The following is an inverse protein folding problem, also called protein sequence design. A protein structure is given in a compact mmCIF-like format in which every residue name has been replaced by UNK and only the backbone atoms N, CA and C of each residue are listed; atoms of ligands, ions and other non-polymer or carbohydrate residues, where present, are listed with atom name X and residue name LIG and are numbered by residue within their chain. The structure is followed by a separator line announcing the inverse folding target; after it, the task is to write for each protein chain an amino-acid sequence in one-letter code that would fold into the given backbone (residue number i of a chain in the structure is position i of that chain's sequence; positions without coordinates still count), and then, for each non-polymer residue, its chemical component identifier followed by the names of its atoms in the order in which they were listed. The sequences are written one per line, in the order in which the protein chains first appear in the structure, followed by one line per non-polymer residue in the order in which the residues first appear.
data_IF_869621558753
#
_entry.id   IF_869621558753
#
_cell.length_a   1.000
_cell.length_b   1.000
_cell.length_c   1.000
_cell.angle_alpha   90.00
_cell.angle_beta   90.00
_cell.angle_gamma   90.00
#
_symmetry.space_group_name_H-M   'P 1'
#
loop_
_entity.id
_entity.type
_entity.pdbx_description
1 polymer ?
#
# COMPACT_ATOMS: atom_id res chain seq x y z
N UNK A 1 13.19 -15.84 12.62
CA UNK A 1 12.73 -14.84 12.21
C UNK A 1 10.82 -14.32 12.57
N UNK A 2 10.66 -13.67 13.13
CA UNK A 2 9.00 -13.32 12.73
C UNK A 2 8.61 -13.20 11.23
N UNK A 3 8.24 -13.90 10.56
CA UNK A 3 7.13 -13.29 9.40
C UNK A 3 5.99 -12.34 9.51
N UNK A 4 6.43 -11.40 10.22
CA UNK A 4 5.34 -10.37 10.12
C UNK A 4 4.94 -9.03 9.20
N UNK A 5 4.05 -9.16 8.64
CA UNK A 5 3.79 -8.32 7.09
C UNK A 5 3.41 -6.69 7.92
N UNK A 6 3.94 -5.61 7.41
CA UNK A 6 3.58 -4.57 7.13
C UNK A 6 2.32 -4.23 5.88
N UNK A 7 0.55 -3.68 6.36
CA UNK A 7 0.06 -3.40 5.50
C UNK A 7 -0.45 -2.15 5.31
N UNK A 8 0.66 -1.62 4.26
CA UNK A 8 0.25 -0.11 4.30
C UNK A 8 -1.22 0.20 3.64
N UNK A 9 -1.96 0.90 3.63
CA UNK A 9 -2.96 1.26 3.12
C UNK A 9 -2.98 3.44 2.43
N UNK A 10 -2.56 2.72 1.46
CA UNK A 10 -2.08 3.72 0.56
C UNK A 10 -2.99 4.09 -1.50
N UNK A 11 -3.94 3.70 -1.24
CA UNK A 11 -4.75 3.59 -2.24
C UNK A 11 -6.15 5.00 -2.17
N UNK A 12 -5.64 5.48 -1.42
CA UNK A 12 -6.66 6.38 -0.89
C UNK A 12 -5.90 8.20 -1.71
N UNK A 13 -6.76 8.24 -2.37
CA UNK A 13 -6.37 9.72 -3.02
C UNK A 13 -6.84 10.72 -1.83
N UNK A 14 -6.20 11.92 -1.42
CA UNK A 14 -7.04 13.45 -0.63
C UNK A 14 -7.20 13.96 -1.92
N UNK A 15 -8.78 13.83 -1.93
CA UNK A 15 -9.47 14.72 -2.96
C UNK A 15 -9.16 16.34 -3.01
N UNK A 16 -8.68 16.79 -1.96
CA UNK A 16 -8.09 18.14 -2.09
C UNK A 16 -6.64 18.23 -2.26
N UNK A 17 -5.60 17.71 -2.68
CA UNK A 17 -4.49 17.39 -3.26
C UNK A 17 -4.30 16.85 -4.42
N UNK A 18 -5.20 16.56 -4.98
CA UNK A 18 -5.34 16.17 -6.43
C UNK A 18 -4.15 14.94 -7.14
N UNK A 19 -3.48 14.11 -5.53
CA UNK A 19 -2.65 13.67 -5.78
C UNK A 19 -2.33 12.50 -4.88
N UNK A 20 -1.09 11.68 -4.42
CA UNK A 20 -0.71 11.00 -3.29
C UNK A 20 0.30 12.07 -2.40
N UNK A 21 -0.50 11.93 -1.55
CA UNK A 21 0.25 13.05 0.05
C UNK A 21 0.60 12.20 0.44
N UNK A 22 1.46 10.66 0.63
CA UNK A 22 1.45 10.07 1.30
C UNK A 22 3.32 9.82 1.11
N UNK A 23 3.32 10.71 -0.40
CA UNK A 23 4.48 10.95 -1.41
C UNK A 23 5.70 11.88 -0.94
N UNK A 24 4.49 12.87 -0.49
CA UNK A 24 5.30 14.36 0.40
C UNK A 24 6.32 14.25 1.24
N UNK A 25 7.15 14.86 0.52
CA UNK A 25 8.55 15.03 1.51
C UNK A 25 8.33 15.79 2.50
N UNK A 26 8.26 15.21 4.10
CA UNK A 26 8.12 15.94 5.24
C UNK A 26 9.37 16.05 6.00
N UNK A 27 10.76 15.20 6.08
CA UNK A 27 11.87 14.78 6.62
C UNK A 27 12.78 15.92 5.89
N UNK A 28 13.67 15.95 6.82
CA UNK A 28 15.04 16.94 6.57
C UNK A 28 15.83 16.88 5.66
N UNK A 29 15.81 15.62 5.25
CA UNK A 29 16.57 15.08 3.66
C UNK A 29 14.97 14.40 2.45
N UNK A 30 14.32 14.84 2.99
CA UNK A 30 13.19 14.65 2.13
C UNK A 30 12.46 13.30 1.96
N UNK A 31 12.58 12.60 3.04
CA UNK A 31 11.86 11.73 3.66
C UNK A 31 10.41 11.71 3.78
N UNK A 32 9.52 10.70 3.56
CA UNK A 32 7.89 10.85 3.34
C UNK A 32 7.93 9.99 4.52
N UNK A 33 6.37 10.14 5.19
CA UNK A 33 5.93 9.68 6.13
C UNK A 33 6.13 8.05 6.08
N UNK A 34 5.98 7.51 5.00
CA UNK A 34 5.84 6.06 4.77
C UNK A 34 7.43 5.87 5.36
N UNK A 35 8.61 6.75 4.41
CA UNK A 35 9.75 6.32 4.82
C UNK A 35 10.16 5.96 6.16
N UNK A 36 9.60 6.73 7.32
CA UNK A 36 9.40 6.43 8.92
C UNK A 36 8.85 5.47 8.87
N UNK A 37 7.97 4.86 8.60
CA UNK A 37 6.86 3.95 9.08
C UNK A 37 7.86 2.76 8.80
N UNK A 38 8.17 2.66 7.53
CA UNK A 38 8.64 1.23 7.17
C UNK A 38 10.26 1.32 7.75
N UNK A 39 10.68 2.58 8.14
CA UNK A 39 12.01 2.40 8.62
C UNK A 39 11.78 1.90 10.42
N UNK A 40 11.09 2.20 11.12
CA UNK A 40 10.79 1.67 12.25
C UNK A 40 10.29 0.02 12.40
N UNK A 41 9.49 -0.16 11.11
CA UNK A 41 8.99 -1.46 11.33
C UNK A 41 9.79 -2.31 10.94
N UNK A 42 11.26 -2.25 9.88
CA UNK A 42 12.31 -3.03 9.64
C UNK A 42 13.18 -3.15 11.12
N UNK A 43 13.47 -1.84 11.99
CA UNK A 43 13.48 -1.91 13.20
C UNK A 43 13.07 -2.85 14.44
N UNK A 44 11.87 -3.02 13.82
CA UNK A 44 10.64 -3.89 15.17
C UNK A 44 10.62 -5.37 14.25
N UNK A 45 11.56 -5.54 13.30
CA UNK A 45 11.88 -6.86 12.83
C UNK A 45 10.45 -7.87 11.66
N UNK A 46 10.02 -6.65 11.57
CA UNK A 46 9.64 -6.90 9.85
C UNK A 46 9.91 -7.20 9.07
N UNK A 47 9.61 -8.44 8.02
CA UNK A 47 10.13 -8.89 7.14
C UNK A 47 10.21 -8.51 6.15
N UNK A 48 8.24 -8.15 5.92
CA UNK A 48 7.65 -7.52 4.82
C UNK A 48 6.65 -6.39 4.34
N UNK A 49 6.82 -5.90 3.60
CA UNK A 49 5.63 -4.34 3.36
C UNK A 49 4.49 -4.76 2.19
N UNK A 50 3.34 -4.68 2.23
CA UNK A 50 2.81 -4.78 1.38
C UNK A 50 1.87 -3.39 1.13
N UNK A 51 2.11 -2.44 0.09
CA UNK A 51 1.59 -1.49 0.03
C UNK A 51 0.03 -1.45 -0.71
N UNK A 52 -1.08 -1.83 -0.29
CA UNK A 52 -2.31 -1.49 -1.20
C UNK A 52 -2.38 0.02 -1.83
N UNK A 53 -2.26 0.16 -3.09
CA UNK A 53 -2.49 1.09 -4.37
C UNK A 53 -2.93 1.01 -5.17
N UNK A 54 -3.78 2.12 -5.92
CA UNK A 54 -4.22 2.18 -7.33
C UNK A 54 -3.63 1.93 -8.07
N UNK A 55 -3.87 1.20 -9.47
CA UNK A 55 -2.89 0.75 -10.40
C UNK A 55 -2.10 1.89 -11.50
N UNK A 56 -2.91 2.84 -11.40
CA UNK A 56 -2.72 4.17 -11.78
C UNK A 56 -1.33 5.12 -11.46
N UNK A 57 -1.02 4.94 -9.92
CA UNK A 57 -0.32 4.89 -9.47
C UNK A 57 1.15 4.03 -9.44
N UNK A 58 1.00 2.79 -9.99
CA UNK A 58 1.92 2.04 -9.58
C UNK A 58 3.42 2.38 -9.64
N UNK A 59 3.49 3.37 -11.39
CA UNK A 59 4.99 3.82 -11.66
C UNK A 59 5.31 4.90 -10.83
N UNK A 60 4.78 5.52 -10.59
CA UNK A 60 5.25 6.50 -9.30
C UNK A 60 5.43 6.18 -7.97
N UNK A 61 4.85 4.80 -7.42
CA UNK A 61 5.05 3.89 -6.79
C UNK A 61 6.33 3.27 -6.40
N UNK A 62 6.49 2.66 -7.48
CA UNK A 62 7.56 2.08 -8.16
C UNK A 62 8.81 2.81 -7.70
N UNK A 63 8.49 3.99 -8.88
CA UNK A 63 9.98 4.66 -8.52
C UNK A 63 10.27 5.67 -7.48
N UNK A 64 9.54 5.73 -6.47
CA UNK A 64 9.55 6.70 -4.95
C UNK A 64 10.36 5.43 -4.04
N UNK A 65 9.71 4.01 -4.27
CA UNK A 65 9.96 3.23 -3.01
C UNK A 65 10.40 1.89 -3.32
N UNK A 66 10.66 1.65 -5.08
CA UNK A 66 11.21 0.38 -4.62
C UNK A 66 12.95 0.23 -4.26
N UNK A 67 13.59 1.45 -4.87
CA UNK A 67 15.37 1.72 -4.62
C UNK A 67 15.43 1.43 -3.28
N UNK A 68 14.57 2.73 -2.18
CA UNK A 68 14.92 3.33 -1.02
C UNK A 68 15.15 1.68 -0.25
N UNK A 69 14.10 0.78 -0.26
CA UNK A 69 14.28 -0.24 0.31
C UNK A 69 14.73 -1.73 -0.04
N UNK A 70 15.44 -1.67 -0.89
CA UNK A 70 15.80 -3.10 -1.90
C UNK A 70 16.88 -3.17 -0.88
N UNK A 71 16.83 -4.60 -0.29
CA UNK A 71 17.77 -4.99 1.06
C UNK A 71 17.69 -5.07 2.21
N UNK A 72 16.51 -4.59 2.48
CA UNK A 72 16.25 -4.50 3.87
C UNK A 72 14.97 -4.42 4.59
N UNK A 73 13.80 -4.96 3.28
CA UNK A 73 12.93 -5.14 3.73
C UNK A 73 12.24 -5.90 1.97
N UNK A 74 11.21 -7.17 2.46
CA UNK A 74 10.60 -7.37 1.39
C UNK A 74 9.53 -6.38 0.94
N UNK A 75 9.53 -5.85 -0.52
CA UNK A 75 8.35 -5.08 -0.74
C UNK A 75 7.27 -5.72 -1.96
N UNK A 76 5.98 -5.51 -1.67
CA UNK A 76 5.48 -5.98 -2.65
C UNK A 76 3.84 -4.79 -2.71
N UNK A 77 3.20 -5.17 -3.67
CA UNK A 77 2.12 -4.13 -4.29
C UNK A 77 0.73 -4.55 -4.38
N UNK A 78 -0.13 -4.74 -3.46
CA UNK A 78 -1.83 -4.87 -3.77
C UNK A 78 -2.59 -3.85 -4.39
N UNK A 79 -3.37 -4.12 -5.71
CA UNK A 79 -4.29 -3.27 -6.29
C UNK A 79 -5.91 -3.05 -5.58
N UNK A 80 -6.27 -1.83 -5.25
CA UNK A 80 -7.45 -1.79 -4.66
C UNK A 80 -8.91 -1.43 -6.41
N UNK A 81 -8.47 -2.72 -6.80
CA UNK A 81 -9.85 -2.55 -8.07
C UNK A 81 -11.23 -2.22 -7.57
N UNK A 82 -12.12 -1.33 -8.47
CA UNK A 82 -13.27 -1.48 -8.05
C UNK A 82 -13.66 -2.68 -8.80
N UNK A 83 -13.62 -3.47 -9.68
CA UNK A 83 -13.81 -4.78 -10.04
C UNK A 83 -13.28 -5.96 -9.51
N UNK A 84 -12.68 -5.65 -8.88
CA UNK A 84 -12.06 -7.12 -7.89
C UNK A 84 -13.19 -7.71 -6.73
N UNK A 85 -14.41 -7.65 -7.14
CA UNK A 85 -15.33 -8.39 -6.60
C UNK A 85 -15.11 -10.22 -6.15
N UNK A 86 -15.57 -10.46 -5.51
CA UNK A 86 -16.25 -11.88 -5.33
C UNK A 86 -16.99 -12.36 -6.07
N UNK A 87 -16.80 -13.75 -6.57
CA UNK A 87 -18.00 -14.26 -7.25
C UNK A 87 -18.82 -14.62 -7.33
N UNK A 88 -20.25 -14.13 -8.53
CA UNK A 88 -21.38 -14.04 -8.31
C UNK A 88 -21.82 -12.48 -8.49
N UNK A 89 -20.27 -11.54 -7.75
CA UNK A 89 -21.25 -9.71 -7.98
C UNK A 89 -20.19 -9.07 -8.85
N UNK A 90 -21.29 -8.16 -9.12
CA UNK A 90 -20.75 -7.49 -10.48
C UNK A 90 -20.57 -5.71 -9.78
N UNK A 91 -19.75 -5.00 -10.01
CA UNK A 91 -19.65 -3.30 -9.86
C UNK A 91 -21.04 -2.80 -10.37
N UNK A 92 -21.94 -2.25 -9.62
CA UNK A 92 -23.39 -1.17 -10.39
C UNK A 92 -22.57 -0.43 -10.96
N UNK A 93 -23.32 -0.45 -12.26
CA UNK A 93 -23.49 0.85 -13.30
C UNK A 93 -22.82 2.60 -12.67
N UNK A 94 -21.62 3.05 -12.97
CA UNK A 94 -21.46 4.60 -12.56
C UNK A 94 -20.92 4.33 -11.45
N UNK A 95 -20.19 3.42 -10.53
CA UNK A 95 -19.71 3.38 -9.23
C UNK A 95 -17.61 4.09 -9.48
N UNK A 96 -17.95 4.89 -8.60
CA UNK A 96 -16.58 5.65 -8.92
C UNK A 96 -15.91 5.82 -7.46
N UNK A 97 -16.36 5.61 -6.80
CA UNK A 97 -16.03 5.14 -4.89
C UNK A 97 -15.49 4.20 -4.92
N UNK A 98 -14.28 3.92 -4.36
CA UNK A 98 -13.43 2.86 -3.69
C UNK A 98 -14.70 2.26 -2.61
N UNK A 99 -14.84 0.68 -2.18
CA UNK A 99 -15.35 -0.55 -1.53
C UNK A 99 -15.29 -0.16 0.01
N UNK A 100 -14.12 0.19 0.75
CA UNK A 100 -13.79 1.11 1.40
C UNK A 100 -12.39 -0.34 1.96
N UNK A 101 -12.32 0.40 3.35
CA UNK A 101 -11.05 -0.48 4.14
C UNK A 101 -10.99 -1.84 4.19
N UNK A 102 -12.16 -2.09 4.21
CA UNK A 102 -12.22 -3.95 4.31
C UNK A 102 -11.76 -4.13 3.44
N UNK A 103 -12.01 -4.06 2.33
CA UNK A 103 -12.01 -4.41 0.55
C UNK A 103 -10.96 -4.02 0.26
N UNK A 104 -10.14 -3.19 0.61
CA UNK A 104 -8.74 -2.70 0.49
C UNK A 104 -7.43 -3.57 1.47
N UNK A 105 -8.00 -4.00 2.47
CA UNK A 105 -7.27 -5.16 3.03
C UNK A 105 -7.42 -6.68 2.24
N UNK A 106 -8.64 -7.25 1.86
CA UNK A 106 -9.28 -7.86 1.07
C UNK A 106 -8.03 -8.18 -0.65
N UNK A 107 -7.65 -7.01 -0.53
CA UNK A 107 -7.44 -6.63 -1.54
C UNK A 107 -5.51 -7.71 -1.83
N UNK A 108 -4.91 -7.59 -0.67
CA UNK A 108 -3.80 -7.91 0.08
C UNK A 108 -3.79 -9.69 0.23
N UNK A 109 -4.58 -10.45 -0.13
CA UNK A 109 -5.32 -11.84 0.31
C UNK A 109 -4.10 -12.74 -0.23
N UNK A 110 -3.58 -12.48 -1.26
CA UNK A 110 -2.56 -13.77 -1.90
C UNK A 110 -1.68 -13.35 -1.41
N UNK A 111 -1.15 -12.14 -0.43
CA UNK A 111 0.07 -11.74 -0.74
C UNK A 111 0.76 -11.98 0.90
N UNK A 112 -0.51 -11.94 1.64
CA UNK A 112 -0.18 -12.22 2.80
C UNK A 112 -0.38 -13.45 3.80
N UNK A 113 0.16 -14.37 3.77
CA UNK A 113 -0.17 -15.91 4.56
C UNK A 113 0.46 -15.80 5.96
N UNK A 114 0.57 -14.69 6.85
CA UNK A 114 1.34 -14.78 8.40
C UNK A 114 0.31 -13.59 8.90
N UNK A 115 0.61 -13.16 9.96
CA UNK A 115 0.44 -12.02 11.10
C UNK A 115 0.59 -11.13 10.33
N UNK A 116 -0.07 -9.92 10.62
CA UNK A 116 -0.16 -8.39 9.64
C UNK A 116 -0.37 -7.49 10.71
N UNK A 117 0.58 -6.33 10.60
CA UNK A 117 -0.68 -5.01 11.20
C UNK A 117 -0.48 -4.12 9.79
#
# INVERSE_FOLDING_TARGET
MNDITLLVMAAGMGSRYGGLKQLDAIGPNGETIIDYSVYDAVKSGFSKVVFIIRREFEKEFKKKISDKYAGKIQVEFAFQELYALPDGFTSPKGREKPWGTGHAILSALDLISGPFV
#
